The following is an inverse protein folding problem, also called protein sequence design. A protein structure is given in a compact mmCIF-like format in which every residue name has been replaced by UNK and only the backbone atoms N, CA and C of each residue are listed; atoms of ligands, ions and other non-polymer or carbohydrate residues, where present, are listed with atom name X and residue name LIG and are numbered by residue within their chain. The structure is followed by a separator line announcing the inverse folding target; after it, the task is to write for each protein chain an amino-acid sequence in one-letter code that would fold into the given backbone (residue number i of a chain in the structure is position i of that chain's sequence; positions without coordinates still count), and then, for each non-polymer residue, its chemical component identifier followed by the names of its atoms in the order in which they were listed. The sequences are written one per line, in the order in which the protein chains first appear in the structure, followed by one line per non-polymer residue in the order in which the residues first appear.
data_IF_901110837952
#
_entry.id   IF_901110837952
#
_cell.length_a   1.000
_cell.length_b   1.000
_cell.length_c   1.000
_cell.angle_alpha   90.00
_cell.angle_beta   90.00
_cell.angle_gamma   90.00
#
_symmetry.space_group_name_H-M   'P 1'
#
loop_
_entity.id
_entity.type
_entity.pdbx_description
1 polymer ?
#
# COMPACT_ATOMS: atom_id res chain seq x y z
N UNK A 1 12.00 27.76 20.16
CA UNK A 1 12.56 27.29 19.08
C UNK A 1 12.02 26.63 18.30
N UNK A 2 11.58 26.43 17.38
CA UNK A 2 11.26 25.67 16.26
C UNK A 2 12.14 24.52 15.88
N UNK A 3 11.72 23.21 16.33
CA UNK A 3 12.78 21.93 16.19
C UNK A 3 12.21 21.62 14.50
N UNK A 4 13.57 22.24 13.56
CA UNK A 4 12.81 21.61 12.24
C UNK A 4 13.84 20.32 11.80
N UNK A 5 13.12 19.51 11.55
CA UNK A 5 13.40 18.39 11.16
C UNK A 5 13.76 18.25 9.46
N UNK A 6 15.01 17.92 8.83
CA UNK A 6 15.12 17.77 7.40
C UNK A 6 14.59 16.34 6.74
N UNK A 7 14.15 15.96 5.98
CA UNK A 7 14.08 14.92 5.38
C UNK A 7 15.26 14.85 3.64
N UNK A 8 15.36 14.09 3.34
CA UNK A 8 15.51 14.16 1.61
C UNK A 8 14.77 14.01 0.55
N UNK A 9 13.61 12.78 1.30
CA UNK A 9 12.41 12.45 0.68
C UNK A 9 11.07 12.39 1.79
N UNK A 10 10.04 12.83 1.62
CA UNK A 10 9.15 13.00 1.95
C UNK A 10 8.01 12.17 0.95
N UNK A 11 7.28 10.93 1.43
CA UNK A 11 6.29 10.23 0.56
C UNK A 11 4.69 10.12 1.90
N UNK A 12 4.25 11.01 1.20
CA UNK A 12 2.45 11.59 1.47
C UNK A 12 1.63 9.73 1.51
N UNK A 13 1.45 8.96 2.58
CA UNK A 13 0.74 8.06 2.33
C UNK A 13 1.21 6.64 2.21
N UNK A 14 0.69 5.59 3.39
CA UNK A 14 1.57 5.00 3.22
C UNK A 14 0.71 2.91 2.59
N UNK A 15 -0.38 3.52 2.04
CA UNK A 15 -0.54 2.66 0.80
C UNK A 15 0.71 1.70 -0.39
N UNK A 16 -0.26 0.84 -1.20
CA UNK A 16 0.91 0.34 -1.64
C UNK A 16 1.96 1.19 -2.37
N UNK A 17 1.80 2.04 -2.48
CA UNK A 17 2.61 2.62 -3.57
C UNK A 17 3.58 3.27 -2.87
N UNK A 18 2.97 4.06 -1.56
CA UNK A 18 4.30 4.84 -0.96
C UNK A 18 5.00 3.83 -0.50
N UNK A 19 4.39 2.54 0.23
CA UNK A 19 5.23 1.74 0.94
C UNK A 19 6.59 0.88 -0.58
N UNK A 20 6.53 0.66 -1.19
CA UNK A 20 6.96 0.61 -2.30
C UNK A 20 7.78 1.49 -2.82
N UNK A 21 7.48 2.54 -2.73
CA UNK A 21 8.35 3.80 -2.91
C UNK A 21 9.15 4.06 -1.75
N UNK A 22 9.22 3.81 -0.29
CA UNK A 22 9.87 3.33 0.24
C UNK A 22 10.77 2.52 0.72
N UNK A 23 10.28 1.15 -0.07
CA UNK A 23 11.05 0.22 -0.22
C UNK A 23 12.51 0.47 -0.94
N UNK A 24 12.11 0.68 -2.14
CA UNK A 24 12.89 1.04 -3.29
C UNK A 24 13.96 2.07 -2.88
N UNK A 25 13.71 3.22 -1.68
CA UNK A 25 14.56 4.63 -1.44
C UNK A 25 15.22 3.89 -0.35
N UNK A 26 15.12 2.70 0.27
CA UNK A 26 15.59 2.25 2.14
C UNK A 26 17.27 1.54 1.35
N UNK A 27 18.03 1.81 2.33
CA UNK A 27 19.63 1.37 1.74
C UNK A 27 20.24 2.12 1.12
N UNK A 28 19.69 3.44 0.12
CA UNK A 28 20.24 4.89 -0.51
C UNK A 28 21.02 5.87 0.42
N UNK A 29 21.15 5.51 1.52
CA UNK A 29 21.43 6.62 2.58
C UNK A 29 20.42 7.99 2.47
N UNK A 30 19.58 7.96 2.41
CA UNK A 30 18.49 9.01 2.50
C UNK A 30 17.62 8.72 3.61
N UNK A 31 17.60 10.17 4.19
CA UNK A 31 16.83 10.38 5.46
C UNK A 31 14.84 10.62 4.38
N UNK A 32 14.65 9.31 5.12
CA UNK A 32 13.19 9.13 4.53
C UNK A 32 12.21 9.50 5.43
N UNK A 33 11.03 10.33 5.17
CA UNK A 33 9.20 10.30 5.95
C UNK A 33 8.52 9.96 5.24
N UNK A 34 7.64 8.95 5.88
CA UNK A 34 6.22 8.38 5.17
C UNK A 34 5.19 9.04 6.54
N UNK A 35 4.65 9.75 6.01
CA UNK A 35 2.86 10.17 6.34
C UNK A 35 1.88 9.62 6.12
N UNK A 36 1.05 9.00 6.76
CA UNK A 36 -0.16 8.80 7.01
C UNK A 36 -1.14 9.04 7.27
N UNK A 37 -2.48 9.49 6.83
CA UNK A 37 -3.55 10.04 7.51
C UNK A 37 -4.16 9.54 8.52
N UNK A 38 -3.94 7.64 8.26
CA UNK A 38 -4.94 6.70 8.92
C UNK A 38 -3.90 6.55 10.09
N UNK A 39 -4.75 5.14 10.29
CA UNK A 39 -4.33 4.27 11.70
C UNK A 39 -3.20 3.64 11.59
N UNK A 40 -2.15 3.28 12.35
CA UNK A 40 -1.10 1.82 12.10
C UNK A 40 -2.07 0.74 11.93
N UNK A 41 -1.45 -0.04 11.95
CA UNK A 41 -2.15 -1.38 11.65
C UNK A 41 -2.87 -2.26 12.39
N UNK A 42 -2.02 -2.02 13.36
CA UNK A 42 -2.65 -2.52 15.18
C UNK A 42 -3.89 -1.79 15.68
N UNK A 43 -4.20 -0.64 14.82
CA UNK A 43 -5.36 0.09 15.47
C UNK A 43 -7.01 -0.11 14.34
N UNK A 44 -6.37 -0.48 13.07
CA UNK A 44 -7.06 -0.51 12.26
C UNK A 44 -8.26 -1.38 12.35
N UNK A 45 -9.28 -1.00 12.91
CA UNK A 45 -10.42 -2.32 13.46
C UNK A 45 -12.15 -1.38 12.35
N UNK A 46 -12.54 -2.12 11.73
CA UNK A 46 -13.63 -2.15 11.10
C UNK A 46 -14.66 -2.14 12.47
N UNK A 47 -16.25 -1.28 12.95
CA UNK A 47 -16.71 -1.36 13.58
C UNK A 47 -17.93 -2.56 13.82
N UNK A 48 -18.06 -2.85 12.57
CA UNK A 48 -19.13 -3.88 12.06
C UNK A 48 -18.48 -5.37 13.21
N UNK A 49 -19.58 -5.85 14.26
CA UNK A 49 -19.21 -6.76 14.41
C UNK A 49 -20.36 -8.04 14.21
N UNK A 50 -21.31 -7.82 13.37
CA UNK A 50 -22.54 -8.47 12.97
C UNK A 50 -23.55 -8.64 13.74
N UNK A 51 -23.67 -8.05 15.53
CA UNK A 51 -24.53 -7.97 16.40
C UNK A 51 -25.01 -7.33 16.98
N UNK A 52 -24.23 -5.90 17.19
CA UNK A 52 -24.30 -4.80 17.77
C UNK A 52 -24.65 -4.03 16.16
N UNK A 53 -23.65 -3.55 15.46
CA UNK A 53 -22.88 -2.99 14.08
C UNK A 53 -23.19 -4.17 13.22
N UNK A 54 -24.59 -3.94 12.32
CA UNK A 54 -24.75 -4.82 11.45
C UNK A 54 -24.01 -4.26 9.88
N UNK A 55 -24.29 -2.76 9.74
CA UNK A 55 -23.77 -2.56 8.55
C UNK A 55 -22.98 -1.21 8.90
N UNK A 56 -22.24 -0.73 7.43
CA UNK A 56 -21.49 0.29 7.61
C UNK A 56 -22.10 1.75 8.08
N UNK A 57 -21.56 2.32 9.15
CA UNK A 57 -21.36 4.11 9.76
C UNK A 57 -21.06 4.58 9.31
N UNK A 58 -20.34 4.59 8.07
CA UNK A 58 -19.69 5.56 7.54
C UNK A 58 -18.53 6.61 8.24
N UNK A 59 -17.45 6.02 8.65
CA UNK A 59 -16.52 6.31 9.37
C UNK A 59 -15.82 7.50 8.78
N UNK A 60 -15.83 8.62 9.49
CA UNK A 60 -15.28 9.77 8.41
C UNK A 60 -13.69 9.57 7.96
N UNK A 61 -12.98 8.20 8.81
CA UNK A 61 -11.89 7.39 8.35
C UNK A 61 -12.00 6.07 8.00
N UNK A 62 -12.20 5.48 7.25
CA UNK A 62 -12.45 3.68 7.32
C UNK A 62 -11.07 3.31 7.61
N UNK A 63 -11.41 2.24 8.30
CA UNK A 63 -10.35 1.64 8.86
C UNK A 63 -10.09 0.57 7.90
N UNK A 64 -11.03 -0.06 6.98
CA UNK A 64 -10.62 -1.08 5.81
C UNK A 64 -9.59 -0.57 4.89
N UNK A 65 -10.39 1.01 4.13
CA UNK A 65 -9.35 1.63 3.07
C UNK A 65 -8.76 2.25 3.35
N UNK A 66 -8.31 3.17 4.52
CA UNK A 66 -7.21 4.19 5.05
C UNK A 66 -6.74 3.51 6.23
N UNK A 67 -5.40 3.56 6.25
CA UNK A 67 -4.63 3.69 7.02
C UNK A 67 -2.82 3.00 6.76
N UNK A 68 -1.86 2.74 7.43
CA UNK A 68 -1.11 1.94 7.00
C UNK A 68 -1.17 0.71 6.47
N UNK A 69 -0.57 0.61 5.38
CA UNK A 69 -1.11 -0.57 4.51
C UNK A 69 -1.97 -0.45 2.85
N UNK A 70 -2.82 0.60 3.46
CA UNK A 70 -4.02 1.20 2.20
C UNK A 70 -5.31 0.05 2.71
N UNK A 71 -6.15 -0.21 1.48
CA UNK A 71 -7.07 -1.24 1.35
C UNK A 71 -6.31 -2.41 1.10
N UNK A 72 -5.06 -2.77 0.50
CA UNK A 72 -4.25 -3.85 0.31
C UNK A 72 -4.00 -4.56 1.64
N UNK A 73 -4.04 -4.04 2.87
CA UNK A 73 -3.49 -4.48 4.20
C UNK A 73 -4.61 -5.91 4.60
N UNK A 74 -5.95 -5.97 4.35
CA UNK A 74 -6.60 -6.49 4.39
C UNK A 74 -7.09 -7.82 3.39
N UNK A 75 -6.10 -7.37 2.11
CA UNK A 75 -6.50 -8.15 1.34
C UNK A 75 -6.55 -10.11 1.54
N UNK A 76 -6.56 -10.53 0.67
CA UNK A 76 -6.47 -12.52 0.74
C UNK A 76 -5.03 -12.73 0.41
N UNK A 77 -4.01 -11.96 -0.01
CA UNK A 77 -2.52 -11.80 -0.28
C UNK A 77 -2.37 -12.68 -1.97
N UNK A 78 -3.02 -12.65 -2.79
CA UNK A 78 -3.20 -12.98 -3.85
C UNK A 78 -2.88 -11.72 -4.95
N UNK A 79 -2.25 -11.94 -5.58
CA UNK A 79 -1.78 -10.70 -6.63
C UNK A 79 -1.98 -11.10 -8.32
N UNK A 80 -2.89 -10.64 -8.86
CA UNK A 80 -2.57 -10.87 -10.32
C UNK A 80 -1.79 -9.62 -11.28
N UNK A 81 -1.40 -10.82 -12.55
CA UNK A 81 0.17 -9.94 -13.18
C UNK A 81 -0.87 -9.63 -14.51
N UNK A 82 -1.59 -9.49 -14.97
CA UNK A 82 -1.78 -8.91 -16.35
C UNK A 82 -2.11 -7.26 -16.50
N UNK A 83 -2.13 -7.09 -17.80
CA UNK A 83 -2.38 -5.52 -18.20
C UNK A 83 -3.88 -5.55 -18.40
N UNK A 84 -5.01 -5.89 -17.78
CA UNK A 84 -6.25 -6.71 -18.39
C UNK A 84 -7.06 -6.15 -17.61
N UNK A 85 -6.73 -5.81 -16.31
CA UNK A 85 -7.44 -5.13 -15.03
C UNK A 85 -7.10 -3.01 -15.25
N UNK A 86 -7.27 -2.79 -16.09
CA UNK A 86 -7.35 -1.26 -16.81
C UNK A 86 -6.10 -0.96 -15.93
N UNK A 87 -6.12 0.98 -16.10
CA UNK A 87 -4.64 1.64 -15.83
C UNK A 87 -4.64 1.59 -16.96
N UNK A 88 -3.02 2.36 -17.43
CA UNK A 88 -3.00 3.16 -18.26
C UNK A 88 -1.31 2.78 -18.44
N UNK A 89 -0.69 1.40 -17.57
CA UNK A 89 0.83 1.85 -17.43
C UNK A 89 1.39 1.30 -19.00
N UNK A 90 0.85 0.37 -18.86
CA UNK A 90 1.64 0.05 -20.01
C UNK A 90 2.09 0.71 -21.43
N UNK A 91 0.82 1.72 -21.46
CA UNK A 91 0.72 2.66 -22.52
C UNK A 91 2.02 3.61 -22.94
N UNK A 92 2.42 3.95 -20.87
CA UNK A 92 3.91 5.13 -20.62
C UNK A 92 5.05 3.54 -20.84
N UNK A 93 5.23 2.65 -20.51
CA UNK A 93 6.43 1.78 -20.46
C UNK A 93 6.46 0.74 -20.96
N UNK A 94 5.26 0.33 -21.92
CA UNK A 94 5.20 -1.18 -22.81
C UNK A 94 4.79 -1.85 -22.16
N UNK A 95 4.28 -2.89 -22.65
CA UNK A 95 3.55 -4.44 -22.04
C UNK A 95 4.47 -4.61 -21.27
N UNK A 96 5.57 -5.00 -22.03
CA UNK A 96 6.30 -6.39 -21.33
C UNK A 96 7.12 -5.55 -19.93
N UNK A 97 7.80 -4.17 -20.33
CA UNK A 97 7.98 -3.61 -18.71
C UNK A 97 7.10 -3.32 -17.57
N UNK A 98 5.50 -3.34 -18.05
CA UNK A 98 4.55 -3.26 -16.96
C UNK A 98 4.44 -4.91 -16.93
N UNK A 99 4.56 -5.93 -17.60
CA UNK A 99 4.46 -7.35 -16.40
C UNK A 99 5.69 -7.45 -15.75
N UNK A 100 6.47 -6.90 -16.33
CA UNK A 100 7.61 -7.16 -15.00
C UNK A 100 8.17 -6.66 -14.14
N UNK A 101 7.57 -5.35 -13.97
CA UNK A 101 7.12 -5.06 -13.26
C UNK A 101 6.41 -5.23 -11.81
N UNK A 102 4.85 -5.90 -12.71
CA UNK A 102 3.98 -6.37 -12.02
C UNK A 102 4.62 -7.92 -10.83
N UNK A 103 5.43 -8.32 -11.48
CA UNK A 103 6.19 -10.03 -11.26
C UNK A 103 6.85 -9.47 -10.33
N UNK A 104 7.99 -8.25 -10.44
CA UNK A 104 9.31 -7.92 -9.58
C UNK A 104 8.26 -7.81 -8.46
N UNK A 105 6.87 -6.55 -7.77
CA UNK A 105 5.94 -6.68 -6.95
C UNK A 105 5.60 -7.63 -6.23
N UNK A 106 5.22 -8.82 -7.20
CA UNK A 106 4.90 -9.98 -6.30
C UNK A 106 6.06 -10.90 -5.92
N UNK A 107 7.53 -10.96 -6.70
CA UNK A 107 8.40 -11.70 -5.56
C UNK A 107 8.97 -10.93 -4.74
N UNK A 108 8.39 -9.54 -4.57
CA UNK A 108 9.02 -9.05 -2.94
C UNK A 108 7.25 -9.55 -1.95
N UNK A 109 6.26 -9.65 -2.49
CA UNK A 109 5.04 -9.88 -1.57
C UNK A 109 5.36 -11.53 -1.46
N UNK A 110 5.51 -12.05 -2.39
CA UNK A 110 6.03 -13.59 -1.73
C UNK A 110 7.08 -14.04 -0.72
N UNK A 111 8.04 -12.71 -0.73
CA UNK A 111 9.02 -13.18 0.45
C UNK A 111 8.20 -12.75 1.91
N UNK A 112 6.94 -11.56 1.76
CA UNK A 112 6.40 -11.77 2.91
C UNK A 112 5.09 -11.83 3.31
N UNK A 113 5.53 -12.96 2.34
CA UNK A 113 4.01 -13.64 2.52
C UNK A 113 2.62 -14.04 1.90
N UNK A 114 2.92 -13.34 0.65
CA UNK A 114 1.71 -13.05 -0.18
C UNK A 114 1.88 -15.04 -1.07
N UNK A 115 0.67 -15.37 -1.45
CA UNK A 115 0.14 -16.29 -2.02
C UNK A 115 0.50 -16.60 -3.21
N UNK A 116 1.04 -16.07 -3.85
CA UNK A 116 1.17 -15.96 -5.39
C UNK A 116 0.02 -15.49 -6.48
N UNK A 117 0.05 -15.54 -7.99
CA UNK A 117 -0.50 -16.00 -8.36
C UNK A 117 -0.77 -17.45 -8.84
N UNK A 118 -1.77 -18.36 -9.24
CA UNK A 118 -2.20 -19.55 -9.59
C UNK A 118 -2.54 -19.57 -11.34
#
# INVERSE_FOLDING_TARGET
MTNTVKYDVVIVGAGPGGIYAAYELSGKNLKIAVFEAGHPLSKRKCPIDGKKVKSCINCKTCSIMSGFGGAGAFSDGKYNITNDFGGSLHEHIGKQAAIELMKYVDDINMRYGGKGTK
#
